data_IF_576477669309
#
_entry.id   IF_576477669309
#
_cell.length_a   1.000
_cell.length_b   1.000
_cell.length_c   1.000
_cell.angle_alpha   90.00
_cell.angle_beta   90.00
_cell.angle_gamma   90.00
#
_symmetry.space_group_name_H-M   'P 1'
#
loop_
_entity.id
_entity.type
_entity.pdbx_description
1 polymer ?
#
# COMPACT_ATOMS: atom_id res chain seq x y z
N UNK A 1 -3.57 -16.66 -6.55
CA UNK A 1 -3.35 -16.82 -7.82
C UNK A 1 -3.62 -15.21 -8.12
N UNK A 2 -2.98 -15.17 -9.50
CA UNK A 2 -3.11 -14.01 -10.10
C UNK A 2 -3.83 -14.27 -11.28
N UNK A 3 -4.62 -13.43 -11.88
CA UNK A 3 -5.38 -12.90 -13.19
C UNK A 3 -4.90 -11.90 -13.68
N UNK A 4 -3.99 -12.62 -15.14
CA UNK A 4 -3.63 -11.35 -15.63
C UNK A 4 -4.60 -11.26 -17.37
N UNK A 5 -3.98 -10.32 -18.24
CA UNK A 5 -3.73 -10.60 -19.45
C UNK A 5 -2.54 -9.61 -20.36
N UNK A 6 -2.15 -10.64 -21.63
CA UNK A 6 -1.06 -9.85 -22.61
C UNK A 6 -2.14 -9.53 -23.21
N UNK A 7 -3.01 -9.06 -23.65
CA UNK A 7 -3.49 -8.65 -24.91
C UNK A 7 -4.67 -7.44 -24.61
N UNK A 8 -4.19 -6.73 -23.61
CA UNK A 8 -5.17 -5.26 -23.83
C UNK A 8 -6.94 -6.19 -22.79
N UNK A 9 -7.16 -7.69 -22.27
CA UNK A 9 -8.19 -7.58 -21.58
C UNK A 9 -8.68 -8.97 -22.52
N UNK A 10 -8.23 -9.06 -23.80
CA UNK A 10 -9.37 -9.95 -24.64
C UNK A 10 -9.11 -11.25 -24.41
N UNK A 11 -8.38 -12.15 -23.64
CA UNK A 11 -7.84 -13.20 -22.61
C UNK A 11 -7.65 -12.96 -21.49
N UNK A 12 -7.77 -14.19 -20.96
CA UNK A 12 -7.49 -13.94 -19.56
C UNK A 12 -6.71 -15.47 -18.93
N UNK A 13 -5.52 -15.19 -18.35
CA UNK A 13 -4.76 -16.21 -17.81
C UNK A 13 -4.53 -16.18 -16.36
N UNK A 14 -4.17 -17.44 -15.74
CA UNK A 14 -4.17 -17.59 -14.23
C UNK A 14 -2.66 -17.67 -13.88
N UNK A 15 -2.00 -17.17 -12.66
CA UNK A 15 -1.10 -17.74 -12.26
C UNK A 15 -0.86 -18.03 -10.84
N UNK A 16 -0.54 -19.17 -10.31
CA UNK A 16 -0.43 -19.47 -9.41
C UNK A 16 0.95 -18.69 -8.50
N UNK A 17 1.09 -17.76 -7.46
CA UNK A 17 1.90 -17.21 -7.16
C UNK A 17 2.18 -18.03 -5.25
N UNK A 18 3.65 -17.57 -4.87
CA UNK A 18 3.71 -18.36 -3.79
C UNK A 18 2.89 -16.99 -2.44
N UNK A 19 2.36 -17.62 -1.50
CA UNK A 19 1.72 -16.69 -0.57
C UNK A 19 2.53 -17.01 0.60
N UNK A 20 1.64 -16.07 1.80
CA UNK A 20 2.77 -15.96 3.06
C UNK A 20 2.12 -17.54 3.67
N UNK A 21 2.43 -18.01 4.74
CA UNK A 21 2.04 -19.12 5.31
C UNK A 21 0.62 -18.56 6.32
N UNK A 22 0.96 -17.37 6.37
CA UNK A 22 -0.51 -17.01 6.99
C UNK A 22 -1.60 -16.75 5.66
N UNK A 23 -3.18 -16.29 6.14
CA UNK A 23 -4.36 -15.98 5.22
C UNK A 23 -3.79 -14.74 4.15
N UNK A 24 -3.62 -14.31 2.91
CA UNK A 24 -3.25 -13.22 2.53
C UNK A 24 -4.75 -13.01 1.71
N UNK A 25 -5.47 -11.70 1.28
CA UNK A 25 -6.15 -11.21 0.54
C UNK A 25 -6.01 -9.69 -0.12
N UNK A 26 -6.60 -9.19 -0.94
CA UNK A 26 -6.62 -7.72 -1.11
C UNK A 26 -5.54 -7.03 -1.66
N UNK A 27 -4.41 -7.57 -2.81
CA UNK A 27 -2.93 -7.27 -3.37
C UNK A 27 -3.43 -6.14 -4.33
N UNK A 28 -2.37 -5.56 -4.14
CA UNK A 28 -1.74 -4.28 -5.19
C UNK A 28 -0.53 -4.83 -5.84
N UNK A 29 -0.46 -4.63 -7.26
CA UNK A 29 0.70 -4.67 -8.01
C UNK A 29 1.52 -3.60 -8.72
N UNK A 30 3.01 -3.06 -8.40
CA UNK A 30 3.43 -2.35 -9.27
C UNK A 30 4.61 -2.67 -10.04
N UNK A 31 4.82 -2.21 -10.79
CA UNK A 31 5.93 -2.07 -11.79
C UNK A 31 7.02 -1.29 -10.93
N UNK A 32 8.41 -1.89 -10.79
CA UNK A 32 9.33 -0.81 -10.22
C UNK A 32 10.07 -0.36 -11.60
N UNK A 33 10.48 -1.10 -12.51
CA UNK A 33 11.17 -0.87 -13.74
C UNK A 33 10.69 -1.64 -14.94
N UNK A 34 10.83 -1.78 -15.97
CA UNK A 34 10.48 -2.88 -16.97
C UNK A 34 10.66 -4.31 -16.74
N UNK A 35 9.55 -5.27 -16.83
CA UNK A 35 9.68 -6.40 -15.98
C UNK A 35 10.06 -7.03 -14.40
N UNK A 36 10.55 -5.65 -13.91
CA UNK A 36 10.20 -6.01 -11.72
C UNK A 36 9.11 -5.42 -11.71
N UNK A 37 8.12 -6.72 -10.84
CA UNK A 37 7.03 -6.35 -10.39
C UNK A 37 7.15 -6.70 -8.84
N UNK A 38 6.97 -5.69 -7.98
CA UNK A 38 6.23 -6.35 -6.77
C UNK A 38 4.72 -6.28 -6.19
N UNK A 39 4.03 -7.19 -5.57
CA UNK A 39 2.77 -7.56 -5.37
C UNK A 39 3.34 -7.39 -3.40
N UNK A 40 1.92 -6.17 -3.16
CA UNK A 40 1.58 -6.70 -1.86
C UNK A 40 0.28 -7.03 -1.48
N UNK A 41 0.60 -7.21 -0.35
CA UNK A 41 -0.84 -8.38 0.05
C UNK A 41 -1.11 -7.93 1.33
N UNK A 42 -2.06 -7.74 1.98
CA UNK A 42 -3.17 -7.84 3.02
C UNK A 42 -2.53 -9.15 4.08
N UNK A 43 -2.15 -9.62 4.98
CA UNK A 43 -2.16 -10.85 6.13
C UNK A 43 -3.00 -10.51 7.14
N UNK A 44 -2.98 -12.20 7.54
CA UNK A 44 -3.85 -11.75 9.50
C UNK A 44 -3.10 -11.95 10.14
N UNK A 45 -1.43 -11.73 9.89
CA UNK A 45 -0.81 -11.71 10.57
C UNK A 45 0.14 -10.23 11.36
N UNK A 46 -0.61 -9.06 11.03
CA UNK A 46 -0.14 -7.93 11.65
C UNK A 46 0.76 -7.59 10.98
N UNK A 47 1.26 -7.82 9.43
CA UNK A 47 1.72 -7.33 8.86
C UNK A 47 1.53 -6.89 7.55
N UNK A 48 2.35 -6.59 6.45
CA UNK A 48 1.65 -6.68 5.25
C UNK A 48 3.15 -7.80 4.23
N UNK A 49 2.60 -7.93 3.57
CA UNK A 49 3.59 -8.92 2.86
C UNK A 49 3.56 -8.83 1.30
N UNK A 50 4.84 -8.88 0.59
CA UNK A 50 4.83 -8.43 -0.63
C UNK A 50 6.00 -10.11 -0.97
N UNK A 51 5.92 -9.89 -2.45
CA UNK A 51 6.56 -10.71 -3.14
C UNK A 51 6.85 -9.96 -4.56
N UNK A 52 8.32 -10.46 -5.29
CA UNK A 52 9.07 -9.78 -6.31
C UNK A 52 8.93 -10.54 -7.73
N UNK A 53 8.99 -10.16 -8.54
CA UNK A 53 9.44 -10.85 -9.94
C UNK A 53 10.48 -10.24 -10.62
N UNK A 54 10.96 -10.42 -11.16
CA UNK A 54 12.06 -10.11 -12.30
C UNK A 54 12.06 -10.32 -13.72
N UNK A 55 11.38 -11.08 -14.08
CA UNK A 55 10.65 -11.58 -14.96
C UNK A 55 9.35 -11.29 -15.82
N UNK A 56 8.88 -10.33 -15.63
CA UNK A 56 7.51 -9.77 -15.54
C UNK A 56 6.11 -10.47 -15.20
N UNK A 57 6.76 -11.39 -14.13
CA UNK A 57 5.65 -12.05 -13.03
C UNK A 57 5.55 -13.47 -13.69
N UNK A 58 6.51 -13.95 -14.75
CA UNK A 58 6.82 -15.29 -14.62
C UNK A 58 7.45 -15.86 -13.51
N UNK A 59 8.07 -15.42 -12.69
CA UNK A 59 8.43 -16.11 -11.49
C UNK A 59 7.99 -15.13 -10.47
N UNK A 60 8.25 -15.79 -8.84
CA UNK A 60 8.25 -14.58 -7.62
C UNK A 60 8.87 -15.26 -6.71
N UNK A 61 9.36 -14.53 -6.04
CA UNK A 61 9.99 -14.82 -4.48
C UNK A 61 9.46 -15.58 -3.77
N UNK A 62 9.77 -15.68 -2.51
CA UNK A 62 9.14 -16.21 -1.66
C UNK A 62 8.88 -15.10 -0.72
N UNK A 63 7.57 -15.04 -0.09
CA UNK A 63 7.02 -13.96 1.03
C UNK A 63 8.36 -13.26 1.68
N UNK A 64 8.08 -11.76 1.42
CA UNK A 64 8.60 -11.21 2.52
C UNK A 64 7.66 -9.88 3.32
N UNK A 65 8.36 -9.42 4.42
CA UNK A 65 7.11 -8.67 5.09
C UNK A 65 7.91 -7.12 5.03
N UNK A 66 6.91 -6.24 5.35
CA UNK A 66 7.14 -4.67 5.80
C UNK A 66 7.29 -4.46 7.55
N UNK A 67 8.76 -4.75 7.78
CA UNK A 67 8.73 -4.66 9.11
C UNK A 67 8.48 -3.57 9.96
N UNK A 68 8.38 -2.40 9.35
CA UNK A 68 8.28 -0.96 10.03
C UNK A 68 6.63 -0.83 10.11
N UNK A 69 5.84 -1.45 9.66
CA UNK A 69 4.16 -1.59 9.65
C UNK A 69 3.85 -2.67 10.21
N UNK A 70 3.35 -2.28 11.67
CA UNK A 70 2.06 -2.98 12.37
C UNK A 70 0.58 -2.54 11.63
N UNK A 71 -0.34 -3.90 11.62
CA UNK A 71 -1.59 -3.77 11.77
C UNK A 71 -2.07 -4.58 12.53
N UNK A 72 -3.35 -4.35 12.72
CA UNK A 72 -4.16 -5.54 13.67
C UNK A 72 -4.30 -6.74 13.03
N UNK A 73 -3.94 -8.10 13.85
CA UNK A 73 -3.87 -9.31 13.15
C UNK A 73 -5.02 -9.82 12.23
N UNK A 74 -5.97 -9.01 12.13
CA UNK A 74 -6.98 -9.01 11.08
C UNK A 74 -6.57 -8.74 9.68
N UNK A 75 -5.63 -7.77 9.60
CA UNK A 75 -4.64 -6.86 8.56
C UNK A 75 -5.79 -5.96 8.31
N UNK A 76 -5.72 -4.72 7.42
CA UNK A 76 -6.31 -4.42 6.29
C UNK A 76 -5.53 -4.32 5.02
N UNK A 77 -6.59 -3.47 3.93
CA UNK A 77 -6.36 -3.36 2.79
C UNK A 77 -5.08 -1.94 2.75
N UNK A 78 -4.15 -1.84 1.65
CA UNK A 78 -3.67 -1.02 1.43
C UNK A 78 -3.59 -0.52 0.01
N UNK A 79 -2.35 0.78 0.07
CA UNK A 79 -3.11 0.82 -0.99
C UNK A 79 -1.36 1.81 -1.87
N UNK A 80 -0.51 1.02 -2.65
CA UNK A 80 0.37 1.67 -3.31
C UNK A 80 0.46 2.04 -4.47
N UNK A 81 1.70 3.14 -5.14
CA UNK A 81 1.45 3.25 -5.97
C UNK A 81 3.04 4.23 -7.05
N UNK A 82 3.48 3.83 -7.84
CA UNK A 82 4.60 4.41 -8.36
C UNK A 82 4.41 5.89 -8.75
N UNK A 83 5.14 7.06 -8.48
CA UNK A 83 5.49 8.19 -8.29
C UNK A 83 6.08 8.73 -9.68
N UNK A 84 5.70 9.42 -10.44
CA UNK A 84 5.97 9.48 -11.81
C UNK A 84 6.98 10.63 -12.17
N UNK A 85 7.41 11.16 -10.95
CA UNK A 85 8.10 12.35 -10.96
C UNK A 85 9.62 11.80 -9.78
N UNK A 86 10.66 12.12 -9.87
CA UNK A 86 12.05 11.61 -8.66
C UNK A 86 11.56 12.26 -7.95
N UNK A 87 11.76 11.63 -6.56
CA UNK A 87 12.09 12.37 -5.53
C UNK A 87 13.77 11.51 -4.75
N UNK A 88 14.21 12.87 -4.83
CA UNK A 88 15.89 12.90 -4.12
C UNK A 88 16.57 12.23 -5.49
N UNK A 89 16.60 12.59 -6.51
CA UNK A 89 16.80 11.98 -8.11
C UNK A 89 16.93 10.31 -8.12
N UNK A 90 15.83 9.92 -7.54
CA UNK A 90 15.62 8.62 -7.31
C UNK A 90 14.09 8.42 -8.12
N UNK A 91 13.79 7.20 -8.33
CA UNK A 91 12.31 6.68 -8.76
C UNK A 91 11.86 6.23 -7.49
N UNK A 92 10.48 6.81 -7.00
CA UNK A 92 9.58 6.30 -5.69
C UNK A 92 8.39 5.53 -6.02
N UNK A 93 8.03 5.02 -4.81
CA UNK A 93 6.65 4.74 -4.69
C UNK A 93 6.07 5.16 -3.57
N UNK A 94 4.78 5.37 -3.14
CA UNK A 94 4.11 6.11 -2.55
C UNK A 94 3.08 4.79 -2.01
N UNK A 95 2.85 4.55 -0.70
CA UNK A 95 2.25 3.44 0.20
C UNK A 95 1.15 4.02 0.96
N UNK A 96 0.11 4.16 1.15
CA UNK A 96 -0.73 4.30 2.44
C UNK A 96 -1.25 2.99 3.27
N UNK A 97 -1.29 3.02 4.24
CA UNK A 97 -2.09 2.13 5.45
C UNK A 97 -2.14 2.48 6.63
N UNK A 98 -3.10 2.19 6.98
CA UNK A 98 -2.90 2.42 8.92
C UNK A 98 -1.48 1.50 9.61
N UNK A 99 -1.08 2.33 10.80
CA UNK A 99 0.19 1.53 11.32
C UNK A 99 -0.16 1.50 12.70
N UNK A 100 -0.91 0.49 13.28
CA UNK A 100 -1.29 0.12 14.40
C UNK A 100 -1.79 -0.91 14.74
N UNK A 101 -1.06 -1.52 16.01
CA UNK A 101 -1.47 -3.21 16.20
C UNK A 101 -2.85 -2.97 17.19
N UNK A 102 -3.37 -2.06 17.51
CA UNK A 102 -4.64 -1.85 18.28
C UNK A 102 -5.73 -1.84 17.25
N UNK A 103 -5.96 -1.78 16.20
CA UNK A 103 -7.07 -1.61 15.18
C UNK A 103 -6.44 -0.68 13.64
N UNK A 104 -7.81 -0.26 13.04
CA UNK A 104 -7.23 -0.01 12.00
C UNK A 104 -7.38 1.63 11.72
N UNK A 105 -6.12 2.05 12.49
CA UNK A 105 -5.87 3.64 12.85
C UNK A 105 -4.66 4.44 12.59
N UNK A 106 -3.96 5.45 12.98
CA UNK A 106 -3.27 6.08 12.68
C UNK A 106 -2.59 5.67 11.21
N UNK A 107 -3.44 6.31 10.21
CA UNK A 107 -2.73 6.16 8.68
C UNK A 107 -2.02 6.86 8.38
N UNK A 108 -1.29 6.51 7.64
CA UNK A 108 0.22 7.10 7.26
C UNK A 108 0.33 7.09 6.20
N UNK A 109 1.22 7.97 5.05
CA UNK A 109 1.95 7.82 3.93
C UNK A 109 3.28 7.56 3.86
N UNK A 110 3.50 6.68 3.34
CA UNK A 110 5.58 6.32 2.97
C UNK A 110 5.75 6.70 2.03
N UNK A 111 6.74 7.45 2.08
CA UNK A 111 7.43 7.23 0.61
C UNK A 111 8.77 6.38 0.86
N UNK A 112 9.04 5.11 -0.46
CA UNK A 112 10.20 4.36 -0.76
C UNK A 112 10.60 5.07 -1.97
N UNK A 113 11.53 5.34 -1.75
CA UNK A 113 13.02 5.40 -2.82
C UNK A 113 13.43 4.12 -3.64
N UNK A 114 13.68 3.91 -4.85
CA UNK A 114 13.80 2.69 -5.72
C UNK A 114 15.72 2.87 -5.23
N UNK A 115 16.26 2.44 -4.60
CA UNK A 115 17.67 1.86 -4.98
C UNK A 115 18.09 0.99 -5.54
N UNK A 116 19.33 0.50 -5.14
CA UNK A 116 20.13 -0.55 -5.76
C UNK A 116 19.96 -1.58 -6.23
N UNK A 117 19.43 -2.47 -7.31
CA UNK A 117 19.21 -4.11 -7.06
C UNK A 117 17.65 -4.17 -6.84
N UNK A 118 16.96 -2.77 -7.25
CA UNK A 118 14.99 -2.87 -7.20
C UNK A 118 15.18 -3.23 -5.56
N UNK A 119 15.87 -2.54 -4.77
CA UNK A 119 15.57 -1.96 -3.00
C UNK A 119 14.76 -1.12 -3.09
N UNK A 120 13.28 -1.24 -2.29
CA UNK A 120 12.86 0.04 -1.89
C UNK A 120 13.31 0.24 -0.49
N UNK A 121 13.75 1.72 -0.55
CA UNK A 121 14.17 2.10 0.88
C UNK A 121 13.12 3.26 1.47
N UNK A 122 12.24 2.55 2.14
CA UNK A 122 11.28 3.73 2.73
C UNK A 122 12.00 4.38 3.68
N UNK A 123 11.66 5.53 3.10
CA UNK A 123 12.79 6.87 3.53
C UNK A 123 12.02 8.09 4.78
N UNK A 124 10.59 8.80 4.20
CA UNK A 124 9.26 9.20 4.48
C UNK A 124 8.47 8.92 4.64
N UNK A 125 7.78 8.81 6.25
CA UNK A 125 6.65 9.19 6.39
C UNK A 125 5.75 10.27 7.20
N UNK A 126 4.21 10.15 6.41
CA UNK A 126 3.86 11.43 6.98
C UNK A 126 2.67 10.57 7.85
N UNK A 127 1.77 11.41 8.93
CA UNK A 127 0.71 10.89 9.63
C UNK A 127 -0.44 11.44 8.89
N UNK A 128 -0.96 10.89 8.50
CA UNK A 128 -2.86 11.38 7.98
C UNK A 128 -3.62 12.15 9.44
N UNK A 129 -3.41 11.13 10.18
CA UNK A 129 -4.43 11.23 11.43
C UNK A 129 -3.92 10.54 12.63
N UNK A 130 -3.27 11.39 13.41
CA UNK A 130 -2.67 10.84 14.55
C UNK A 130 -3.65 10.14 15.68
N UNK A 131 -5.18 10.02 15.25
CA UNK A 131 -6.07 10.00 16.93
C UNK A 131 -6.64 8.71 16.68
N UNK A 132 -7.35 8.69 17.74
CA UNK A 132 -8.02 7.67 18.12
C UNK A 132 -8.93 6.85 16.96
N UNK A 133 -9.08 8.32 15.59
CA UNK A 133 -9.73 8.02 15.10
C UNK A 133 -9.66 6.67 13.65
N UNK A 134 -10.52 5.98 13.36
CA UNK A 134 -10.01 4.75 12.26
C UNK A 134 -9.84 5.49 11.06
N UNK A 135 -8.32 4.76 10.85
CA UNK A 135 -7.70 4.72 8.92
C UNK A 135 -8.09 3.35 8.86
N UNK A 136 -8.70 3.24 7.63
CA UNK A 136 -9.25 1.93 7.31
C UNK A 136 -8.45 1.86 5.65
N UNK A 137 -9.92 1.51 4.85
CA UNK A 137 -9.17 1.19 3.20
C UNK A 137 -9.01 2.82 3.01
N UNK A 138 -7.86 2.35 1.81
CA UNK A 138 -7.74 3.53 1.36
C UNK A 138 -7.27 3.86 -0.31
N UNK A 139 -7.37 4.75 -0.86
CA UNK A 139 -6.89 4.71 -2.26
C UNK A 139 -6.11 5.99 -2.50
N UNK A 140 -4.73 5.72 -3.32
CA UNK A 140 -3.72 6.97 -3.71
C UNK A 140 -3.95 7.12 -5.11
N UNK A 141 -4.00 8.34 -5.40
CA UNK A 141 -3.48 8.61 -6.74
C UNK A 141 -2.16 9.77 -7.06
N UNK A 142 -1.93 10.09 -7.83
CA UNK A 142 -1.11 11.05 -8.15
C UNK A 142 -1.82 12.07 -8.97
N UNK A 143 -1.93 13.38 -8.69
CA UNK A 143 -2.43 14.12 -9.46
C UNK A 143 -2.16 14.77 -10.50
N UNK A 144 -2.41 15.50 -11.72
CA UNK A 144 -1.93 16.59 -12.77
C UNK A 144 -0.74 17.21 -12.18
N UNK A 145 -0.97 17.61 -11.35
CA UNK A 145 0.39 19.13 -10.78
C UNK A 145 1.01 17.61 -9.71
N UNK A 146 1.11 16.52 -9.78
CA UNK A 146 2.20 15.66 -9.01
C UNK A 146 1.87 16.03 -7.65
N UNK A 147 0.76 16.40 -7.04
CA UNK A 147 0.59 16.19 -5.82
C UNK A 147 -0.31 14.84 -5.74
N UNK A 148 -0.20 14.15 -4.35
CA UNK A 148 -0.87 13.06 -3.91
C UNK A 148 -2.00 13.17 -3.76
N UNK A 149 -3.36 12.78 -4.03
CA UNK A 149 -4.63 12.79 -4.00
C UNK A 149 -4.53 11.18 -2.96
N UNK A 150 -5.48 11.41 -1.45
CA UNK A 150 -6.00 10.18 -0.80
C UNK A 150 -7.24 9.95 -0.34
N UNK A 151 -7.94 9.04 -0.46
CA UNK A 151 -9.26 8.94 0.12
C UNK A 151 -9.28 7.82 0.68
N UNK A 152 -9.87 7.97 1.76
CA UNK A 152 -9.99 6.65 2.71
C UNK A 152 -11.02 6.40 3.77
N UNK A 153 -11.69 5.83 4.62
CA UNK A 153 -12.34 5.17 5.62
C UNK A 153 -11.93 5.72 6.97
N UNK A 154 -12.64 6.98 7.22
CA UNK A 154 -12.52 7.40 8.90
C UNK A 154 -13.65 7.18 9.35
N UNK A 155 -13.46 6.41 10.56
CA UNK A 155 -14.39 6.06 11.88
C UNK A 155 -14.23 7.26 13.18
N UNK A 156 -15.35 7.66 13.21
CA UNK A 156 -15.12 8.39 14.76
C UNK A 156 -14.89 7.62 16.01
N UNK A 157 -15.57 6.85 15.77
CA UNK A 157 -15.17 5.68 17.12
C UNK A 157 -15.13 4.24 16.82
N UNK A 158 -14.54 3.29 17.15
CA UNK A 158 -14.60 1.89 17.04
C UNK A 158 -14.99 1.70 18.17
N UNK A 159 -16.40 1.25 18.49
CA UNK A 159 -17.33 0.59 19.27
C UNK A 159 -18.82 -0.69 18.50
N UNK A 160 -18.06 -2.07 18.67
CA UNK A 160 -19.01 -2.85 18.16
C UNK A 160 -20.79 -2.69 18.25
N UNK A 161 -20.84 -1.67 19.51
CA UNK A 161 -21.85 -1.81 19.99
C UNK A 161 -22.70 -0.36 19.51
N UNK A 162 -22.18 0.80 18.59
CA UNK A 162 -22.93 1.31 18.36
C UNK A 162 -22.98 1.78 17.30
N UNK A 163 -24.55 1.54 17.16
CA UNK A 163 -25.78 2.03 16.03
C UNK A 163 -24.77 2.77 15.14
N UNK A 164 -24.47 3.81 15.66
CA UNK A 164 -24.49 5.22 14.80
C UNK A 164 -22.43 5.51 14.61
N UNK A 165 -21.72 4.80 13.98
CA UNK A 165 -20.35 4.88 13.54
C UNK A 165 -20.86 6.06 12.01
N UNK A 166 -20.44 7.42 12.34
CA UNK A 166 -20.44 8.12 11.68
C UNK A 166 -18.69 7.60 10.28
N UNK A 167 -19.16 6.79 9.44
CA UNK A 167 -18.17 6.71 8.78
C UNK A 167 -18.25 7.87 7.39
N UNK A 168 -17.23 8.37 7.72
CA UNK A 168 -16.65 9.29 6.73
C UNK A 168 -15.60 8.89 5.30
N UNK A 169 -15.66 9.56 4.11
CA UNK A 169 -14.58 9.27 3.34
C UNK A 169 -14.02 10.44 2.66
N UNK A 170 -12.92 10.99 3.67
CA UNK A 170 -12.37 12.04 3.10
C UNK A 170 -11.58 11.86 1.99
N UNK A 171 -11.56 13.14 1.46
CA UNK A 171 -10.86 12.93 0.08
C UNK A 171 -9.42 14.23 0.94
N UNK A 172 -8.00 14.00 0.83
CA UNK A 172 -7.12 15.03 1.18
C UNK A 172 -6.19 15.10 0.01
N UNK A 173 -5.25 16.07 -0.66
CA UNK A 173 -4.06 16.00 -1.32
C UNK A 173 -2.88 16.75 -0.47
N UNK A 174 -1.92 16.26 -0.97
CA UNK A 174 -0.53 16.27 -0.14
C UNK A 174 0.55 16.85 -1.22
N UNK A 175 1.00 18.05 -0.88
CA UNK A 175 2.63 17.79 -1.37
C UNK A 175 3.46 17.21 -1.50
N UNK A 176 4.07 16.80 -2.26
CA UNK A 176 5.42 16.03 -1.68
C UNK A 176 6.20 16.42 -0.60
N UNK A 177 6.56 17.44 -0.23
CA UNK A 177 7.33 18.21 0.40
C UNK A 177 6.74 18.41 2.02
N UNK A 178 5.55 18.40 1.61
CA UNK A 178 4.69 17.77 2.98
C UNK A 178 4.60 16.75 3.47
N UNK A 179 4.83 15.95 2.80
CA UNK A 179 5.24 14.52 3.11
C UNK A 179 6.78 13.83 3.27
N UNK A 180 7.08 14.85 2.98
CA UNK A 180 8.68 14.63 3.70
C UNK A 180 9.13 15.37 4.70
N UNK A 181 8.36 16.25 5.09
CA UNK A 181 8.16 16.65 6.36
C UNK A 181 7.27 16.62 7.77
N UNK A 182 7.92 15.20 8.15
CA UNK A 182 7.26 15.06 9.52
C UNK A 182 7.28 15.89 10.54
#
# INVERSE_FOLDING_TARGET
>A
MFIYSDDNGRTWKTKIIPLPSSWSAEAQIIELQPGVLQAYMRTNNGKIAFITSKDAGNTWSNPNYLDFISNPNYGTELSIINYSQKIDGKNAVILSTPNSKNGRRNGQIWIGLLGENNKIEWRYHHDVDYSQYGFSYSTLTELPNHDIGLMYEKFDSWSRNELHIKNVIPYVSYKIEDLKNN
#
